data_IF_235046301888
#
_entry.id   IF_235046301888
#
_cell.length_a   1.000
_cell.length_b   1.000
_cell.length_c   1.000
_cell.angle_alpha   90.00
_cell.angle_beta   90.00
_cell.angle_gamma   90.00
#
_symmetry.space_group_name_H-M   'P 1'
#
loop_
_entity.id
_entity.type
_entity.pdbx_description
1 polymer ?
#
# COMPACT_ATOMS: atom_id res chain seq x y z
N UNK A 1 13.58 7.35 -7.38
CA UNK A 1 12.91 6.71 -8.28
C UNK A 1 12.50 5.50 -8.34
N UNK A 2 11.87 5.70 -9.35
CA UNK A 2 10.94 3.71 -9.24
C UNK A 2 11.89 2.67 -9.96
N UNK A 3 12.50 2.94 -10.66
CA UNK A 3 13.87 2.22 -11.36
C UNK A 3 14.28 1.94 -10.07
N UNK A 4 14.61 2.61 -9.12
CA UNK A 4 15.60 2.30 -7.78
C UNK A 4 14.87 1.31 -6.99
N UNK A 5 13.62 1.72 -6.56
CA UNK A 5 12.81 1.12 -5.95
C UNK A 5 12.71 -0.66 -6.00
N UNK A 6 12.30 -0.37 -8.04
CA UNK A 6 11.92 -1.82 -8.43
C UNK A 6 12.96 -2.66 -8.47
N UNK A 7 13.75 -2.02 -8.57
CA UNK A 7 15.62 -3.14 -8.10
C UNK A 7 15.80 -3.01 -6.60
N UNK A 8 15.51 -2.77 -5.84
CA UNK A 8 15.23 -2.79 -4.26
C UNK A 8 14.61 -4.20 -4.26
N UNK A 9 13.30 -3.88 -4.36
CA UNK A 9 12.70 -4.86 -4.75
C UNK A 9 12.53 -6.38 -5.12
N UNK A 10 13.28 -6.72 -6.07
CA UNK A 10 13.69 -7.34 -7.01
C UNK A 10 14.89 -8.15 -6.17
N UNK A 11 15.79 -7.30 -5.31
CA UNK A 11 16.96 -7.87 -4.89
C UNK A 11 16.38 -8.30 -3.69
N UNK A 12 15.46 -8.00 -2.80
CA UNK A 12 14.44 -8.79 -1.63
C UNK A 12 14.25 -10.36 -2.29
N UNK A 13 13.57 -10.26 -3.56
CA UNK A 13 12.90 -11.73 -4.20
C UNK A 13 14.00 -12.43 -4.42
N UNK A 14 15.32 -12.08 -4.64
CA UNK A 14 16.45 -12.78 -4.48
C UNK A 14 17.17 -13.83 -3.74
N UNK A 15 16.31 -13.67 -2.45
CA UNK A 15 16.37 -14.00 -0.98
C UNK A 15 15.45 -15.18 -0.84
N UNK A 16 14.37 -15.20 -1.67
CA UNK A 16 12.83 -15.91 -1.61
C UNK A 16 12.65 -15.73 -0.34
N UNK A 17 12.15 -14.27 0.75
CA UNK A 17 11.94 -13.99 1.34
C UNK A 17 10.19 -15.05 1.50
N UNK A 18 9.97 -14.75 2.84
CA UNK A 18 8.71 -15.13 3.14
C UNK A 18 7.77 -13.89 3.67
N UNK A 19 8.40 -12.98 3.86
CA UNK A 19 7.69 -12.04 4.44
C UNK A 19 8.89 -10.31 3.58
N UNK A 20 7.94 -8.98 3.67
CA UNK A 20 8.71 -8.66 2.83
C UNK A 20 8.46 -6.76 3.81
N UNK A 21 8.96 -5.80 4.13
CA UNK A 21 8.41 -4.63 4.48
C UNK A 21 9.48 -3.76 3.71
N UNK A 22 8.35 -2.63 3.31
CA UNK A 22 8.35 -2.16 1.97
C UNK A 22 8.12 -0.90 3.01
N UNK A 23 9.07 0.54 2.87
CA UNK A 23 8.94 1.88 3.44
C UNK A 23 8.87 2.67 2.57
N UNK A 24 7.25 3.28 2.32
CA UNK A 24 7.25 4.90 1.95
C UNK A 24 7.66 4.02 -0.22
N UNK A 25 7.18 2.53 -0.28
CA UNK A 25 7.00 2.87 -1.62
C UNK A 25 6.77 3.37 -2.66
N UNK A 26 5.63 4.31 -2.49
CA UNK A 26 5.53 5.48 -3.30
C UNK A 26 5.64 6.84 -3.17
N UNK A 27 6.38 7.03 -2.32
CA UNK A 27 6.97 8.36 -1.85
C UNK A 27 7.67 8.80 -3.20
N UNK A 28 7.38 9.89 -3.72
CA UNK A 28 7.92 10.32 -4.74
C UNK A 28 8.32 9.86 -6.39
N UNK A 29 6.92 8.92 -6.66
CA UNK A 29 7.29 8.18 -7.69
C UNK A 29 6.26 8.46 -8.38
N UNK A 30 6.51 8.81 -9.49
CA UNK A 30 5.45 9.35 -10.64
C UNK A 30 4.47 7.95 -11.31
N UNK A 31 3.15 8.20 -11.69
CA UNK A 31 1.99 7.60 -11.56
C UNK A 31 2.65 6.62 -12.30
N UNK A 32 3.02 5.98 -13.57
CA UNK A 32 3.57 5.03 -14.55
C UNK A 32 4.07 4.02 -13.53
N UNK A 33 5.40 4.64 -12.74
CA UNK A 33 6.19 3.72 -11.62
C UNK A 33 5.25 3.25 -10.58
N UNK A 34 4.15 3.96 -9.97
CA UNK A 34 3.54 3.48 -9.30
C UNK A 34 2.45 2.33 -9.68
N UNK A 35 2.06 2.25 -10.38
CA UNK A 35 1.33 1.28 -11.42
C UNK A 35 2.57 0.07 -11.28
N UNK A 36 3.87 0.43 -11.82
CA UNK A 36 4.68 -0.99 -11.96
C UNK A 36 4.95 -1.34 -10.64
N UNK A 37 4.90 -1.03 -9.30
CA UNK A 37 5.00 -0.97 -8.05
C UNK A 37 3.70 -1.59 -7.49
N UNK A 38 2.92 -1.61 -7.89
CA UNK A 38 1.61 -1.92 -7.44
C UNK A 38 0.83 -3.62 -8.38
N UNK A 39 1.63 -3.48 -9.30
CA UNK A 39 1.77 -4.95 -10.26
C UNK A 39 2.53 -5.77 -9.49
N UNK A 40 4.02 -4.91 -9.06
CA UNK A 40 5.26 -5.72 -8.21
C UNK A 40 4.79 -6.68 -6.91
N UNK A 41 3.78 -5.74 -6.36
CA UNK A 41 3.39 -6.22 -4.84
C UNK A 41 2.35 -7.17 -5.45
N UNK A 42 1.53 -7.54 -6.09
CA UNK A 42 0.30 -8.21 -6.28
C UNK A 42 1.31 -9.46 -6.81
N UNK A 43 2.03 -9.64 -7.47
CA UNK A 43 2.74 -10.44 -7.70
C UNK A 43 3.67 -11.33 -6.30
N UNK A 44 4.28 -10.57 -5.76
CA UNK A 44 4.89 -11.30 -4.41
C UNK A 44 3.43 -11.85 -3.34
N UNK A 45 2.35 -11.07 -3.49
CA UNK A 45 1.36 -11.50 -3.03
C UNK A 45 0.68 -12.71 -3.46
N UNK A 46 0.57 -13.09 -4.64
CA UNK A 46 0.12 -14.34 -5.20
C UNK A 46 1.53 -15.49 -5.37
N UNK A 47 2.52 -15.48 -5.22
CA UNK A 47 3.49 -15.88 -4.32
C UNK A 47 3.55 -16.42 -3.10
N UNK A 48 2.61 -16.00 -2.31
CA UNK A 48 2.45 -16.54 -0.50
C UNK A 48 3.29 -15.92 0.31
N UNK A 49 3.80 -14.82 -0.43
CA UNK A 49 4.58 -13.62 0.47
C UNK A 49 4.09 -12.79 1.23
N UNK A 50 4.40 -12.53 2.22
CA UNK A 50 3.36 -11.46 3.33
C UNK A 50 3.81 -10.25 3.46
N UNK A 51 3.72 -9.28 3.32
CA UNK A 51 3.73 -7.46 2.40
C UNK A 51 3.13 -6.53 3.76
N UNK A 52 3.75 -5.63 4.07
CA UNK A 52 3.63 -4.33 4.59
C UNK A 52 4.19 -3.60 3.79
N UNK A 53 3.57 -2.62 3.98
CA UNK A 53 3.61 -1.15 3.62
C UNK A 53 3.32 0.00 4.38
N UNK A 54 3.81 0.82 4.85
CA UNK A 54 3.84 1.96 5.42
C UNK A 54 4.25 2.95 4.25
N UNK A 55 2.94 3.90 3.75
CA UNK A 55 2.94 5.20 3.20
C UNK A 55 2.09 5.79 3.77
N UNK A 56 2.39 7.32 3.22
CA UNK A 56 1.43 8.20 3.19
C UNK A 56 0.32 8.41 2.05
N UNK A 57 0.65 7.65 0.63
CA UNK A 57 0.07 7.84 -0.19
C UNK A 57 -1.16 6.96 -0.02
N UNK A 58 -2.43 7.37 0.53
CA UNK A 58 -3.29 6.31 1.05
C UNK A 58 -4.29 6.10 0.33
N UNK A 59 -4.63 6.51 -0.97
CA UNK A 59 -4.78 6.27 -2.16
C UNK A 59 -4.48 4.91 -2.69
N UNK A 60 -2.91 5.10 -2.88
CA UNK A 60 -2.24 4.01 -4.07
C UNK A 60 -1.95 2.85 -2.76
N UNK A 61 -2.13 3.23 -1.57
CA UNK A 61 -1.76 2.17 -0.27
C UNK A 61 -3.23 1.01 -0.21
N UNK A 62 -4.09 1.98 0.08
CA UNK A 62 -5.59 1.01 -0.08
C UNK A 62 -6.11 0.23 -1.16
N UNK A 63 -5.61 0.58 -2.42
CA UNK A 63 -6.33 -0.07 -3.50
C UNK A 63 -5.38 -1.69 -3.79
N UNK A 64 -4.39 -1.72 -2.89
CA UNK A 64 -3.55 -2.90 -3.28
C UNK A 64 -3.55 -3.83 -1.95
N UNK A 65 -4.37 -3.22 -0.33
CA UNK A 65 -4.13 -3.65 0.29
C UNK A 65 -5.20 -4.10 1.06
N UNK A 66 -4.76 -5.75 2.08
CA UNK A 66 -5.75 -6.77 2.26
C UNK A 66 -6.71 -5.98 3.35
N UNK A 67 -5.80 -4.99 4.30
CA UNK A 67 -5.86 -4.97 5.90
C UNK A 67 -5.17 -3.41 5.78
N UNK A 68 -5.46 -2.64 6.80
CA UNK A 68 -5.22 -1.58 7.15
C UNK A 68 -5.36 -0.91 8.25
N UNK A 69 -4.22 -0.14 8.85
CA UNK A 69 -3.85 0.44 10.32
C UNK A 69 -3.58 1.53 9.85
N UNK A 70 -4.78 2.61 10.47
CA UNK A 70 -4.23 4.11 10.35
C UNK A 70 -3.66 4.83 11.25
N UNK A 71 -2.54 5.42 11.22
CA UNK A 71 -1.65 5.55 13.01
C UNK A 71 -1.96 7.13 12.68
N UNK A 72 -1.81 7.73 14.20
CA UNK A 72 -1.93 9.19 14.29
C UNK A 72 -1.35 9.47 15.55
N UNK A 73 -0.94 10.19 15.60
CA UNK A 73 0.22 10.77 17.25
C UNK A 73 0.52 9.32 17.84
N UNK A 74 1.44 8.57 17.11
CA UNK A 74 1.79 7.20 17.67
C UNK A 74 0.88 6.05 18.22
N UNK A 75 -0.69 7.03 17.47
CA UNK A 75 -1.78 5.44 17.97
C UNK A 75 -2.08 5.31 16.89
N UNK A 76 -2.71 3.65 16.69
CA UNK A 76 -3.44 3.10 16.27
C UNK A 76 -4.79 4.01 15.69
N UNK A 77 -5.73 4.85 15.23
CA UNK A 77 -6.84 5.50 15.35
C UNK A 77 -7.85 4.41 14.49
N UNK A 78 -7.48 3.66 13.35
CA UNK A 78 -8.38 2.79 13.04
C UNK A 78 -7.99 1.36 12.12
N UNK A 79 -8.25 0.53 12.26
CA UNK A 79 -7.96 -0.68 11.87
C UNK A 79 -8.78 -1.31 10.97
N UNK A 80 -8.69 -2.15 9.75
CA UNK A 80 -9.75 -3.14 8.96
C UNK A 80 -9.25 -3.20 7.83
N UNK A 81 -9.87 -3.97 7.00
CA UNK A 81 -9.83 -4.30 5.56
C UNK A 81 -10.12 -2.23 5.07
N UNK A 82 -9.69 -2.73 3.55
CA UNK A 82 -9.59 -1.25 3.13
C UNK A 82 -11.06 -0.82 2.49
N UNK A 83 -11.71 -1.45 2.32
CA UNK A 83 -13.36 -1.56 2.73
C UNK A 83 -14.17 -0.83 3.27
N UNK A 84 -13.53 -1.21 4.67
CA UNK A 84 -13.68 -0.98 5.97
C UNK A 84 -13.39 1.09 6.42
N UNK A 85 -12.32 0.89 6.04
CA UNK A 85 -11.60 2.10 6.19
C UNK A 85 -11.99 3.25 5.06
N UNK A 86 -12.48 3.02 3.86
CA UNK A 86 -13.09 3.65 2.67
C UNK A 86 -14.19 3.84 3.37
N UNK A 87 -15.28 3.10 3.95
CA UNK A 87 -16.75 3.49 4.68
C UNK A 87 -16.69 4.08 6.14
N UNK A 88 -15.51 4.26 6.50
CA UNK A 88 -15.75 5.11 7.76
C UNK A 88 -15.94 6.43 7.75
N UNK A 89 -16.52 7.67 8.14
CA UNK A 89 -17.23 8.39 7.80
C UNK A 89 -15.83 9.34 8.62
N UNK A 90 -15.86 8.94 9.90
CA UNK A 90 -14.39 9.79 10.65
C UNK A 90 -12.80 9.91 9.62
N UNK A 91 -12.75 8.65 9.30
CA UNK A 91 -11.42 8.44 8.16
C UNK A 91 -11.58 9.02 7.16
N UNK A 92 -12.99 8.92 6.03
CA UNK A 92 -13.42 9.91 4.92
C UNK A 92 -13.33 11.73 5.34
N UNK A 93 -13.99 12.02 6.42
CA UNK A 93 -13.56 13.53 6.57
C UNK A 93 -12.05 13.66 7.00
N UNK A 94 -11.18 13.13 7.73
CA UNK A 94 -9.91 13.54 8.21
C UNK A 94 -8.85 13.12 6.89
N UNK A 95 -8.85 12.24 6.96
CA UNK A 95 -7.85 11.34 5.26
C UNK A 95 -8.36 11.49 4.20
N UNK A 96 -9.24 11.02 3.97
CA UNK A 96 -9.47 10.33 2.56
C UNK A 96 -10.08 11.78 1.68
N UNK A 97 -10.63 12.36 2.40
CA UNK A 97 -11.73 13.75 1.13
C UNK A 97 -13.25 12.65 1.28
N UNK A 98 -14.13 13.62 0.89
CA UNK A 98 -15.39 13.16 1.23
C UNK A 98 -15.76 12.78 -0.06
N UNK A 99 -15.20 12.87 -1.20
CA UNK A 99 -15.03 12.55 -2.66
C UNK A 99 -13.94 11.39 -2.89
N UNK A 100 -13.46 10.83 -1.97
CA UNK A 100 -12.51 9.37 -2.34
C UNK A 100 -13.97 8.47 -2.67
N UNK A 101 -12.88 7.26 -3.51
CA UNK A 101 -13.80 6.58 -3.85
C UNK A 101 -12.58 5.33 -3.71
N UNK A 102 -13.00 4.21 -2.99
CA UNK A 102 -11.81 3.29 -2.83
C UNK A 102 -11.91 2.58 -4.73
N UNK A 103 -11.02 2.05 -4.90
CA UNK A 103 -10.58 1.61 -6.53
C UNK A 103 -9.83 0.48 -6.24
N UNK A 104 -10.08 -1.10 -6.01
CA UNK A 104 -9.05 -1.84 -5.59
C UNK A 104 -9.01 -2.52 -7.26
N UNK A 105 -7.46 -2.24 -7.02
CA UNK A 105 -6.52 -3.45 -8.05
C UNK A 105 -7.15 -4.53 -8.52
N UNK A 106 -7.51 -5.00 -9.47
CA UNK A 106 -7.70 -6.66 -9.83
C UNK A 106 -6.21 -6.79 -10.11
N UNK A 107 -5.20 -7.00 -9.67
CA UNK A 107 -4.41 -7.77 -10.01
C UNK A 107 -3.74 -8.76 -9.96
#
# INVERSE_FOLDING_TARGET
>A
GGERRRAEIARCLAIDPKFIMLDEPFAGVDPIAVQDIQTIVARLKHKNIGILITDHNVHETLSITDRAYLLFEGKVLFQGTAEELAANEIVREKYLGRDFELRKKNL
#
